data_IF_849682018607
#
_entry.id   IF_849682018607
#
_cell.length_a   1.000
_cell.length_b   1.000
_cell.length_c   1.000
_cell.angle_alpha   90.00
_cell.angle_beta   90.00
_cell.angle_gamma   90.00
#
_symmetry.space_group_name_H-M   'P 1'
#
loop_
_entity.id
_entity.type
_entity.pdbx_description
1 polymer ?
#
# COMPACT_ATOMS: atom_id res chain seq x y z
N UNK A 1 -13.08 -23.87 -15.42
CA UNK A 1 -11.80 -23.73 -15.74
C UNK A 1 -11.76 -21.81 -15.67
N UNK A 2 -11.20 -21.49 -14.88
CA UNK A 2 -11.02 -19.55 -14.28
C UNK A 2 -9.86 -19.55 -15.59
N UNK A 3 -9.81 -19.10 -16.50
CA UNK A 3 -8.74 -18.46 -16.59
C UNK A 3 -8.17 -16.91 -17.16
N UNK A 4 -7.41 -16.56 -16.17
CA UNK A 4 -7.29 -14.91 -16.43
C UNK A 4 -6.91 -14.64 -17.83
N UNK A 5 -7.89 -13.66 -18.17
CA UNK A 5 -7.90 -12.71 -19.41
C UNK A 5 -6.16 -11.39 -19.61
N UNK A 6 -5.27 -12.35 -19.01
CA UNK A 6 -3.95 -11.53 -19.22
C UNK A 6 -3.76 -12.59 -20.64
N UNK A 7 -3.87 -12.63 -21.50
CA UNK A 7 -3.18 -12.54 -23.22
C UNK A 7 -2.29 -10.97 -23.11
N UNK A 8 -1.63 -11.11 -22.98
CA UNK A 8 -0.71 -9.84 -23.37
C UNK A 8 -0.94 -8.93 -23.83
N UNK A 9 -1.63 -8.19 -24.71
CA UNK A 9 -2.19 -6.95 -25.00
C UNK A 9 -2.22 -5.95 -23.89
N UNK A 10 -0.82 -5.48 -23.66
CA UNK A 10 -1.09 -4.23 -23.11
C UNK A 10 -1.30 -3.21 -24.00
N UNK A 11 -2.81 -2.49 -23.04
CA UNK A 11 -3.87 -1.50 -24.02
C UNK A 11 -3.43 -0.08 -23.21
N UNK A 12 -1.94 0.27 -22.86
CA UNK A 12 -1.13 1.14 -22.30
C UNK A 12 -1.10 2.36 -22.60
N UNK A 13 -2.23 2.56 -24.04
CA UNK A 13 -2.11 3.93 -24.74
C UNK A 13 -3.09 3.89 -25.82
N UNK A 14 -4.06 2.97 -25.61
CA UNK A 14 -5.46 3.45 -26.12
C UNK A 14 -6.61 4.23 -25.75
N UNK A 15 -7.55 4.67 -26.61
CA UNK A 15 -8.68 5.31 -26.49
C UNK A 15 -9.59 4.85 -25.60
N UNK A 16 -10.62 5.60 -25.04
CA UNK A 16 -11.26 4.78 -24.22
C UNK A 16 -12.43 3.97 -25.23
N UNK A 17 -11.74 4.78 -26.21
CA UNK A 17 -13.09 3.26 -27.62
C UNK A 17 -12.81 2.95 -27.79
N UNK A 18 -10.94 2.26 -28.30
CA UNK A 18 -10.07 1.15 -28.41
C UNK A 18 -10.36 0.38 -26.73
N UNK A 19 -10.16 0.85 -25.51
CA UNK A 19 -10.25 -0.03 -24.53
C UNK A 19 -11.80 -0.88 -24.21
N UNK A 20 -12.58 -0.36 -25.00
CA UNK A 20 -14.24 -0.50 -24.70
C UNK A 20 -13.95 -1.72 -26.06
N UNK A 21 -13.66 -1.22 -26.98
CA UNK A 21 -13.65 -2.46 -28.15
C UNK A 21 -13.11 -3.34 -28.09
N UNK A 22 -11.77 -3.32 -27.05
CA UNK A 22 -10.98 -4.42 -26.44
C UNK A 22 -11.80 -5.41 -25.38
N UNK A 23 -12.33 -4.65 -24.66
CA UNK A 23 -13.10 -5.32 -23.48
C UNK A 23 -14.46 -6.13 -24.40
N UNK A 24 -15.05 -5.76 -25.59
CA UNK A 24 -16.03 -6.24 -26.43
C UNK A 24 -15.68 -7.18 -26.39
N UNK A 25 -14.65 -7.58 -26.98
CA UNK A 25 -14.28 -8.43 -28.35
C UNK A 25 -13.45 -9.66 -26.86
N UNK A 26 -12.84 -9.36 -25.86
CA UNK A 26 -12.21 -10.51 -24.58
C UNK A 26 -13.59 -11.26 -24.05
N UNK A 27 -14.95 -9.80 -23.67
CA UNK A 27 -15.85 -10.70 -23.16
C UNK A 27 -16.96 -10.94 -23.55
N UNK A 28 -17.59 -10.65 -25.14
CA UNK A 28 -19.03 -10.70 -25.57
C UNK A 28 -19.16 -12.00 -26.02
N UNK A 29 -20.22 -12.65 -25.41
CA UNK A 29 -20.54 -14.13 -25.92
C UNK A 29 -19.94 -15.01 -24.48
N UNK A 30 -19.04 -14.66 -23.67
CA UNK A 30 -18.83 -15.47 -23.10
C UNK A 30 -19.18 -15.09 -21.43
N UNK A 31 -19.28 -16.34 -20.61
CA UNK A 31 -19.55 -16.46 -19.65
C UNK A 31 -18.17 -15.76 -18.63
N UNK A 32 -18.27 -14.74 -17.57
CA UNK A 32 -17.24 -14.42 -16.82
C UNK A 32 -17.46 -13.96 -15.21
N UNK A 33 -16.17 -13.57 -14.58
CA UNK A 33 -16.47 -13.28 -13.55
C UNK A 33 -15.63 -12.21 -13.47
N UNK A 34 -15.98 -10.81 -13.42
CA UNK A 34 -15.02 -9.44 -13.04
C UNK A 34 -15.61 -9.26 -11.48
N UNK A 35 -14.14 -8.80 -11.29
CA UNK A 35 -13.67 -8.36 -9.77
C UNK A 35 -12.77 -7.05 -9.85
N UNK A 36 -13.62 -5.97 -9.10
CA UNK A 36 -13.32 -4.43 -9.52
C UNK A 36 -13.03 -4.51 -8.00
N UNK A 37 -12.19 -4.27 -7.42
CA UNK A 37 -11.64 -3.70 -6.21
C UNK A 37 -11.39 -2.55 -5.88
N UNK A 38 -11.40 -2.13 -4.83
CA UNK A 38 -10.99 -1.27 -4.22
C UNK A 38 -11.80 0.07 -4.65
N UNK A 39 -12.90 0.65 -5.25
CA UNK A 39 -13.64 1.30 -6.18
C UNK A 39 -13.77 2.81 -5.50
N UNK A 40 -13.53 3.97 -5.90
CA UNK A 40 -13.68 5.09 -5.24
C UNK A 40 -14.40 6.25 -6.00
N UNK A 41 -15.02 5.89 -7.34
CA UNK A 41 -15.17 6.94 -8.13
C UNK A 41 -16.62 7.17 -7.60
N UNK A 42 -17.70 7.88 -7.48
CA UNK A 42 -18.88 8.66 -7.14
C UNK A 42 -19.70 9.17 -8.85
N UNK A 43 -18.87 9.05 -9.38
CA UNK A 43 -19.77 9.95 -10.53
C UNK A 43 -20.52 8.93 -11.00
N UNK A 44 -21.59 8.75 -10.97
CA UNK A 44 -23.27 8.08 -11.33
C UNK A 44 -23.06 8.04 -12.82
N UNK A 45 -22.80 9.35 -13.55
CA UNK A 45 -22.94 8.59 -14.93
C UNK A 45 -21.66 7.88 -15.44
N UNK A 46 -20.65 8.19 -15.38
CA UNK A 46 -19.54 7.22 -15.79
C UNK A 46 -19.70 5.52 -15.26
N UNK A 47 -20.33 5.26 -14.14
CA UNK A 47 -21.08 3.76 -13.84
C UNK A 47 -22.13 3.59 -14.51
N UNK A 48 -23.03 4.24 -15.21
CA UNK A 48 -24.17 4.19 -16.04
C UNK A 48 -23.79 3.39 -17.34
N UNK A 49 -22.48 4.50 -17.76
CA UNK A 49 -21.99 4.22 -19.31
C UNK A 49 -21.02 2.88 -18.76
N UNK A 50 -20.30 2.70 -17.90
CA UNK A 50 -19.84 0.97 -17.89
C UNK A 50 -20.84 -0.03 -18.03
N UNK A 51 -22.01 0.22 -17.43
CA UNK A 51 -22.95 -0.72 -17.30
C UNK A 51 -23.29 -0.67 -18.48
N UNK A 52 -23.74 0.07 -18.98
CA UNK A 52 -24.56 0.10 -20.65
C UNK A 52 -23.40 -0.81 -21.56
N UNK A 53 -22.28 -0.52 -21.43
CA UNK A 53 -20.79 -1.22 -21.98
C UNK A 53 -21.10 -2.97 -21.73
N UNK A 54 -21.13 -3.63 -20.05
CA UNK A 54 -21.09 -4.37 -19.92
C UNK A 54 -22.35 -5.46 -20.92
N UNK A 55 -23.49 -4.21 -20.19
CA UNK A 55 -25.14 -4.76 -20.61
C UNK A 55 -25.31 -5.17 -22.06
N UNK A 56 -25.02 -4.65 -23.55
CA UNK A 56 -23.99 -4.75 -24.10
C UNK A 56 -23.74 -5.74 -24.97
N UNK A 57 -22.70 -7.07 -23.72
CA UNK A 57 -22.27 -7.98 -24.49
C UNK A 57 -22.97 -8.94 -23.78
N UNK A 58 -23.34 -10.03 -25.46
CA UNK A 58 -24.39 -11.36 -25.00
C UNK A 58 -24.08 -12.29 -24.56
N UNK A 59 -22.98 -12.14 -22.93
CA UNK A 59 -22.62 -13.25 -22.22
C UNK A 59 -23.10 -12.37 -20.51
N UNK A 60 -23.61 -11.25 -20.32
CA UNK A 60 -23.95 -11.10 -19.40
C UNK A 60 -24.93 -11.63 -18.10
N UNK A 61 -25.83 -11.86 -18.64
CA UNK A 61 -27.00 -12.90 -18.17
C UNK A 61 -26.09 -14.10 -17.44
N UNK A 62 -25.35 -14.27 -17.68
CA UNK A 62 -24.53 -15.79 -16.97
C UNK A 62 -23.36 -14.90 -16.02
N UNK A 63 -23.05 -13.92 -15.99
CA UNK A 63 -22.12 -13.72 -15.42
C UNK A 63 -22.23 -12.80 -14.13
N UNK A 64 -21.21 -12.71 -13.69
CA UNK A 64 -20.98 -12.14 -12.25
C UNK A 64 -19.81 -11.01 -12.35
N UNK A 65 -20.61 -9.63 -11.65
CA UNK A 65 -19.53 -8.63 -11.24
C UNK A 65 -19.39 -8.24 -9.64
N UNK A 66 -18.50 -8.56 -9.32
CA UNK A 66 -18.49 -8.13 -7.67
C UNK A 66 -17.62 -6.97 -7.71
N UNK A 67 -18.04 -6.05 -6.83
CA UNK A 67 -17.26 -4.70 -6.61
C UNK A 67 -17.10 -4.59 -5.04
N UNK A 68 -15.65 -4.29 -4.80
CA UNK A 68 -15.52 -4.02 -3.36
C UNK A 68 -14.92 -2.65 -3.30
N UNK A 69 -15.71 -1.64 -1.75
CA UNK A 69 -15.80 -0.44 -2.12
C UNK A 69 -15.47 0.09 -0.59
N UNK A 70 -15.10 1.04 -0.09
CA UNK A 70 -15.24 1.88 1.41
C UNK A 70 -16.60 2.64 1.06
N UNK A 71 -16.68 3.07 0.07
CA UNK A 71 -17.87 4.50 -0.23
C UNK A 71 -19.11 3.70 -0.29
N UNK A 72 -20.13 3.60 0.88
CA UNK A 72 -21.39 3.28 0.39
C UNK A 72 -22.32 4.16 -0.51
N UNK A 73 -21.78 4.96 -0.28
CA UNK A 73 -22.58 6.06 -2.19
C UNK A 73 -21.70 4.64 -3.21
N UNK A 74 -20.46 5.19 -3.72
CA UNK A 74 -20.28 4.28 -4.70
C UNK A 74 -21.35 2.84 -4.40
N UNK A 75 -21.28 1.89 -3.56
CA UNK A 75 -21.73 0.64 -3.39
C UNK A 75 -23.36 0.75 -3.81
N UNK A 76 -24.17 1.90 -3.24
CA UNK A 76 -25.26 2.08 -3.66
C UNK A 76 -25.64 1.89 -5.17
N UNK A 77 -24.55 2.88 -6.16
CA UNK A 77 -24.61 3.49 -7.53
C UNK A 77 -24.50 2.14 -8.18
N UNK A 78 -23.67 1.06 -7.86
CA UNK A 78 -23.30 0.10 -8.44
C UNK A 78 -24.17 -1.13 -8.28
N UNK A 79 -24.86 -1.07 -6.78
CA UNK A 79 -25.55 -2.17 -6.56
C UNK A 79 -26.96 -2.55 -7.67
N UNK A 80 -26.66 -3.94 -8.25
CA UNK A 80 -28.08 -4.04 -8.57
C UNK A 80 -28.76 -5.06 -8.12
N UNK A 81 -28.53 -5.56 -6.39
CA UNK A 81 -28.85 -6.84 -5.51
C UNK A 81 -28.53 -5.91 -4.42
N UNK A 82 -29.08 -6.67 -3.28
CA UNK A 82 -28.60 -6.56 -1.48
C UNK A 82 -27.43 -6.19 -1.79
N UNK A 83 -27.06 -5.19 -1.40
CA UNK A 83 -25.72 -4.76 -0.41
C UNK A 83 -24.72 -5.61 0.49
N UNK A 84 -23.87 -6.20 -0.05
CA UNK A 84 -23.22 -7.62 1.50
C UNK A 84 -22.16 -6.21 2.11
N UNK A 85 -22.44 -5.75 3.23
CA UNK A 85 -21.54 -4.97 3.95
C UNK A 85 -20.78 -6.41 4.93
N UNK A 86 -19.34 -5.71 5.10
CA UNK A 86 -18.45 -7.09 5.08
C UNK A 86 -18.46 -6.64 6.96
N UNK A 87 -18.33 -7.37 7.75
CA UNK A 87 -18.93 -7.01 8.94
C UNK A 87 -17.28 -7.10 9.67
N UNK A 88 -17.07 -6.66 10.76
CA UNK A 88 -15.58 -7.07 11.84
C UNK A 88 -15.46 -8.27 11.97
N UNK A 89 -14.14 -8.81 12.07
CA UNK A 89 -14.59 -10.02 12.58
C UNK A 89 -15.01 -10.33 14.26
N UNK A 90 -15.09 -11.59 13.90
CA UNK A 90 -15.79 -12.02 15.49
C UNK A 90 -14.38 -12.12 16.29
N UNK A 91 -14.68 -12.29 17.62
CA UNK A 91 -13.41 -12.08 18.81
C UNK A 91 -13.01 -13.31 18.79
N UNK A 92 -13.34 -13.97 18.86
CA UNK A 92 -12.95 -15.61 18.26
C UNK A 92 -11.80 -15.86 17.50
N UNK A 93 -12.36 -15.47 16.29
CA UNK A 93 -11.41 -14.92 14.94
C UNK A 93 -10.20 -14.35 14.81
N UNK A 94 -10.11 -13.10 15.70
CA UNK A 94 -9.11 -12.51 16.16
C UNK A 94 -8.33 -12.29 16.94
N UNK A 95 -8.94 -13.91 17.91
CA UNK A 95 -7.91 -14.31 18.77
C UNK A 95 -7.08 -15.58 17.68
N UNK A 96 -7.65 -15.73 17.65
CA UNK A 96 -7.15 -17.13 16.52
C UNK A 96 -6.44 -16.66 15.58
N UNK A 97 -6.96 -15.75 14.54
CA UNK A 97 -5.61 -14.36 13.62
C UNK A 97 -4.32 -14.07 15.05
N UNK A 98 -4.39 -13.49 15.69
CA UNK A 98 -3.67 -12.73 16.81
C UNK A 98 -2.45 -13.87 16.94
N UNK A 99 -3.13 -15.11 17.88
CA UNK A 99 -2.49 -16.14 18.08
C UNK A 99 -1.26 -16.75 16.70
N UNK A 100 -1.95 -17.03 15.72
CA UNK A 100 -1.19 -16.87 14.50
C UNK A 100 0.19 -16.56 14.22
N UNK A 101 -0.29 -15.02 14.40
CA UNK A 101 0.96 -14.17 14.20
C UNK A 101 1.57 -13.83 15.02
N UNK A 102 1.75 -14.25 16.51
CA UNK A 102 2.40 -13.73 17.40
C UNK A 102 3.12 -14.81 18.14
N UNK A 103 3.18 -16.23 17.97
CA UNK A 103 3.19 -17.16 18.45
C UNK A 103 3.54 -18.00 16.59
N UNK A 104 4.81 -19.08 17.21
CA UNK A 104 4.67 -20.52 16.30
C UNK A 104 3.99 -21.24 16.68
N UNK A 105 3.35 -22.04 15.79
CA UNK A 105 2.19 -22.99 15.97
C UNK A 105 2.43 -23.95 17.19
N UNK A 106 1.83 -23.40 18.23
CA UNK A 106 1.63 -24.53 19.30
C UNK A 106 2.42 -23.99 20.49
N UNK A 107 3.39 -22.62 20.62
CA UNK A 107 3.82 -21.86 20.95
C UNK A 107 3.11 -21.51 22.58
N UNK A 108 1.79 -20.71 21.89
CA UNK A 108 0.87 -20.18 22.70
C UNK A 108 0.36 -21.05 24.11
N UNK A 109 0.41 -22.06 23.98
CA UNK A 109 -0.03 -23.22 25.58
C UNK A 109 1.61 -22.51 26.42
N UNK A 110 2.27 -22.41 26.08
CA UNK A 110 3.71 -22.05 27.14
C UNK A 110 3.70 -21.07 27.92
N UNK A 111 2.86 -19.87 26.98
CA UNK A 111 2.76 -18.57 27.38
C UNK A 111 1.44 -17.97 27.43
N UNK A 112 0.36 -19.28 28.99
CA UNK A 112 -0.55 -18.24 29.18
C UNK A 112 -0.81 -17.05 29.99
N UNK A 113 -0.10 -16.05 30.33
CA UNK A 113 -0.13 -14.75 30.87
C UNK A 113 0.20 -13.70 29.84
N UNK A 114 1.25 -14.23 28.76
CA UNK A 114 1.08 -13.48 27.49
C UNK A 114 -0.30 -13.40 26.69
N UNK A 115 -0.89 -14.70 26.68
CA UNK A 115 -2.44 -15.11 25.94
C UNK A 115 -3.34 -14.37 26.80
N UNK A 116 -3.44 -14.16 27.72
CA UNK A 116 -4.03 -12.88 28.91
C UNK A 116 -4.03 -11.62 27.95
N UNK A 117 -2.94 -10.94 28.06
CA UNK A 117 -2.34 -10.03 27.63
C UNK A 117 -2.53 -9.39 25.99
N UNK A 118 -2.73 -10.68 25.39
CA UNK A 118 -3.00 -10.63 24.02
C UNK A 118 -4.35 -10.44 23.90
N UNK A 119 -5.31 -11.39 24.65
CA UNK A 119 -6.84 -11.05 24.78
C UNK A 119 -7.54 -9.65 24.74
N UNK A 120 -6.53 -9.11 25.54
CA UNK A 120 -6.98 -7.41 26.15
C UNK A 120 -6.10 -6.69 24.69
N UNK A 121 -5.37 -6.74 24.01
CA UNK A 121 -5.06 -6.15 22.82
C UNK A 121 -5.89 -6.84 21.54
N UNK A 122 -6.16 -7.84 21.54
CA UNK A 122 -7.53 -7.89 20.67
C UNK A 122 -8.55 -6.70 20.89
N UNK A 123 -8.89 -7.52 21.42
CA UNK A 123 -10.01 -6.43 22.58
C UNK A 123 -10.33 -4.84 21.91
N UNK A 124 -9.01 -3.98 21.80
CA UNK A 124 -8.53 -2.95 21.25
C UNK A 124 -8.16 -2.91 19.63
N UNK A 125 -8.53 -3.58 19.25
CA UNK A 125 -8.08 -4.06 17.25
C UNK A 125 -9.65 -3.66 16.98
N UNK A 126 -11.23 -3.76 17.88
CA UNK A 126 -11.95 -3.79 17.59
C UNK A 126 -12.57 -4.79 16.16
N UNK A 127 -12.35 -5.75 16.15
CA UNK A 127 -12.49 -6.63 14.75
C UNK A 127 -11.77 -6.95 13.72
N UNK A 128 -10.74 -5.57 13.70
CA UNK A 128 -9.85 -5.32 12.06
C UNK A 128 -8.97 -6.26 12.03
N UNK A 129 -8.92 -6.98 10.91
CA UNK A 129 -8.05 -8.00 10.37
C UNK A 129 -6.92 -6.93 10.27
N UNK A 130 -6.55 -6.31 9.58
CA UNK A 130 -5.51 -5.69 9.79
C UNK A 130 -4.65 -4.89 10.87
N UNK A 131 -5.42 -4.46 11.96
CA UNK A 131 -4.67 -4.12 13.12
C UNK A 131 -4.43 -5.66 13.91
N UNK A 132 -5.50 -6.62 13.64
CA UNK A 132 -5.09 -7.83 14.72
C UNK A 132 -3.70 -8.72 14.10
N UNK A 133 -3.65 -8.81 12.78
CA UNK A 133 -2.07 -8.83 12.14
C UNK A 133 -1.26 -8.35 12.57
N UNK A 134 -1.25 -6.78 12.47
CA UNK A 134 0.27 -6.37 12.39
C UNK A 134 0.64 -6.10 13.73
N UNK A 135 -0.51 -6.25 15.07
CA UNK A 135 -0.39 -6.32 16.17
C UNK A 135 0.31 -7.47 16.83
N UNK A 136 -0.03 -8.85 16.35
CA UNK A 136 0.12 -9.60 16.59
C UNK A 136 1.53 -10.39 15.95
N UNK A 137 2.05 -9.59 14.72
CA UNK A 137 3.21 -9.70 14.22
C UNK A 137 4.20 -9.10 15.22
N UNK A 138 3.67 -7.65 15.64
CA UNK A 138 5.01 -6.99 15.79
C UNK A 138 5.06 -7.75 17.18
N UNK A 139 4.09 -8.70 18.27
CA UNK A 139 4.64 -9.49 19.10
C UNK A 139 5.28 -10.51 18.68
N UNK A 140 5.75 -10.97 17.57
CA UNK A 140 6.18 -11.84 17.12
C UNK A 140 7.09 -12.79 17.70
N UNK A 141 7.22 -13.85 18.69
CA UNK A 141 8.62 -14.64 19.23
C UNK A 141 8.93 -13.66 20.22
N UNK A 142 7.96 -12.74 20.80
CA UNK A 142 8.81 -12.28 22.19
C UNK A 142 7.65 -12.56 23.78
N UNK A 143 8.83 -13.35 24.27
CA UNK A 143 8.19 -13.68 25.58
C UNK A 143 8.75 -13.13 26.46
N UNK A 144 8.91 -11.93 26.89
CA UNK A 144 8.91 -10.78 27.77
C UNK A 144 7.55 -10.08 27.49
N UNK A 145 7.06 -10.27 28.86
CA UNK A 145 5.62 -9.81 29.45
C UNK A 145 5.75 -8.27 29.33
N UNK A 146 6.85 -7.29 29.36
CA UNK A 146 7.32 -5.86 29.65
C UNK A 146 6.71 -5.56 28.23
N UNK A 147 6.84 -6.47 27.00
CA UNK A 147 6.92 -6.06 25.81
C UNK A 147 5.11 -5.91 25.08
N UNK A 148 4.73 -6.84 25.95
CA UNK A 148 3.30 -7.26 25.71
C UNK A 148 2.83 -5.60 26.19
N UNK A 149 2.93 -5.58 27.58
CA UNK A 149 2.40 -4.57 28.62
C UNK A 149 2.32 -3.11 27.81
N UNK A 150 4.02 -3.05 26.86
CA UNK A 150 3.94 -1.77 26.54
C UNK A 150 3.12 -1.70 25.20
N UNK A 151 2.60 -2.45 24.20
CA UNK A 151 1.81 -2.62 23.38
C UNK A 151 0.60 -2.42 23.86
N UNK A 152 -0.10 -3.05 24.79
CA UNK A 152 -1.37 -2.99 25.49
C UNK A 152 -1.59 -1.28 26.33
N UNK A 153 -0.94 -1.76 26.98
CA UNK A 153 -0.88 0.20 27.80
C UNK A 153 -0.24 1.60 27.25
N UNK A 154 -0.05 1.60 25.65
CA UNK A 154 0.42 2.51 25.27
C UNK A 154 -0.49 3.54 24.80
N UNK A 155 -0.24 4.40 25.30
CA UNK A 155 -1.05 6.37 24.61
C UNK A 155 -1.75 6.25 23.92
N UNK A 156 -1.08 5.64 22.77
CA UNK A 156 -1.64 5.92 21.00
C UNK A 156 -3.46 5.36 21.51
N UNK A 157 -3.19 4.61 22.45
CA UNK A 157 -4.83 3.78 22.27
C UNK A 157 -5.50 4.94 23.09
N UNK A 158 -5.34 6.17 23.70
CA UNK A 158 -6.21 7.00 24.18
C UNK A 158 -6.65 8.66 23.00
N UNK A 159 -5.75 8.48 22.11
CA UNK A 159 -5.43 9.36 21.15
C UNK A 159 -7.05 9.51 19.83
N UNK A 160 -7.75 9.61 20.45
CA UNK A 160 -9.25 9.77 19.58
C UNK A 160 -9.38 10.55 18.58
N UNK A 161 -9.36 9.66 17.07
CA UNK A 161 -9.29 10.53 15.81
C UNK A 161 -10.43 9.97 15.28
N UNK A 162 -11.61 11.18 14.68
CA UNK A 162 -12.88 11.28 14.18
C UNK A 162 -12.94 10.66 13.06
N UNK A 163 -11.49 10.43 11.91
CA UNK A 163 -11.67 10.51 10.69
C UNK A 163 -11.01 9.07 10.55
N UNK A 164 -10.12 8.55 11.03
CA UNK A 164 -9.21 7.48 10.76
C UNK A 164 -8.66 6.81 12.15
N UNK A 165 -9.74 5.69 12.76
CA UNK A 165 -9.61 5.36 14.40
C UNK A 165 -8.15 4.04 14.14
N UNK A 166 -8.13 3.38 13.07
CA UNK A 166 -7.26 2.34 12.56
C UNK A 166 -5.99 3.14 12.43
N UNK A 167 -5.43 4.37 11.74
CA UNK A 167 -3.89 4.48 11.52
C UNK A 167 -3.05 4.72 12.86
N UNK A 168 -3.65 5.34 13.83
CA UNK A 168 -2.84 5.69 15.27
C UNK A 168 -2.28 4.12 15.58
N UNK A 169 -3.14 3.27 16.00
CA UNK A 169 -2.65 1.88 16.00
C UNK A 169 -1.94 1.16 15.36
N UNK A 170 -1.84 1.36 14.16
CA UNK A 170 -0.99 0.99 13.39
C UNK A 170 0.66 1.75 13.29
N UNK A 171 0.41 2.96 13.23
CA UNK A 171 1.77 3.55 14.11
C UNK A 171 2.27 2.98 15.11
N UNK A 172 1.52 2.26 16.29
CA UNK A 172 2.51 1.33 17.21
C UNK A 172 3.25 0.26 16.60
N UNK A 173 2.99 -0.45 15.57
CA UNK A 173 4.05 -1.24 15.14
C UNK A 173 5.29 -0.56 14.27
N UNK A 174 5.29 0.84 13.37
CA UNK A 174 6.45 1.51 13.47
C UNK A 174 6.82 2.27 14.22
N UNK A 175 6.29 2.21 15.33
CA UNK A 175 7.50 3.31 16.52
C UNK A 175 7.87 2.16 17.27
N UNK A 176 7.81 0.60 17.14
CA UNK A 176 8.80 -0.35 17.01
C UNK A 176 9.93 -0.86 16.19
N UNK A 177 9.81 -0.02 15.01
CA UNK A 177 11.04 -0.06 13.86
C UNK A 177 12.25 0.31 14.67
N UNK A 178 12.78 -0.52 14.67
CA UNK A 178 14.77 0.41 14.43
C UNK A 178 14.55 1.55 13.43
N UNK A 179 15.26 2.53 14.25
CA UNK A 179 14.89 4.00 13.77
C UNK A 179 15.52 4.16 12.05
N UNK A 180 16.65 2.98 11.56
CA UNK A 180 16.97 3.01 9.91
C UNK A 180 15.90 2.33 9.21
N UNK A 181 15.00 1.26 10.19
CA UNK A 181 13.74 0.75 9.28
C UNK A 181 12.74 1.79 9.18
N UNK A 182 12.28 2.98 10.00
CA UNK A 182 11.54 3.76 10.38
C UNK A 182 11.90 4.58 9.25
N UNK A 183 13.08 5.12 8.59
CA UNK A 183 13.60 6.23 7.51
C UNK A 183 13.29 5.39 6.62
N UNK A 184 13.53 3.77 6.32
CA UNK A 184 13.80 3.54 4.82
C UNK A 184 11.71 3.08 4.91
N UNK A 185 10.92 3.02 5.84
CA UNK A 185 9.63 2.72 5.75
C UNK A 185 9.14 4.19 4.79
N UNK A 186 9.60 5.11 5.67
CA UNK A 186 8.87 6.47 5.71
C UNK A 186 9.40 6.82 3.90
N UNK A 187 10.31 7.21 3.40
CA UNK A 187 10.69 7.23 2.49
C UNK A 187 9.74 6.49 1.58
N UNK A 188 9.55 4.89 1.50
CA UNK A 188 8.34 4.71 0.35
C UNK A 188 7.09 4.95 0.39
N UNK A 189 6.84 6.08 1.69
CA UNK A 189 5.28 7.11 0.87
C UNK A 189 5.45 7.56 -0.60
N UNK A 190 7.06 8.01 -0.94
CA UNK A 190 7.05 8.31 -2.62
C UNK A 190 6.49 7.38 -3.78
N UNK A 191 6.65 6.20 -3.30
CA UNK A 191 5.87 5.26 -3.80
C UNK A 191 4.25 5.54 -4.12
N UNK A 192 3.79 4.82 -5.67
CA UNK A 192 2.57 5.03 -5.91
C UNK A 192 1.58 4.37 -4.67
N UNK A 193 0.66 4.22 -4.65
CA UNK A 193 -0.57 3.98 -4.11
C UNK A 193 -1.06 2.73 -4.48
N UNK A 194 -1.45 1.71 -4.03
CA UNK A 194 -2.06 0.31 -4.65
C UNK A 194 -1.52 -0.12 -6.17
N UNK A 195 -0.16 0.26 -5.86
CA UNK A 195 0.90 -0.25 -7.05
C UNK A 195 2.21 -1.65 -6.69
N UNK A 196 2.26 -2.57 -7.21
CA UNK A 196 3.88 -3.25 -7.13
C UNK A 196 5.27 -2.97 -7.08
N UNK A 197 5.52 -3.34 -6.16
CA UNK A 197 7.12 -2.60 -5.62
C UNK A 197 7.71 -3.49 -6.23
N UNK A 198 9.35 -3.22 -6.73
CA UNK A 198 10.36 -4.33 -6.92
C UNK A 198 11.00 -4.50 -5.96
N UNK A 199 11.75 -5.43 -4.85
CA UNK A 199 12.72 -5.43 -4.02
C UNK A 199 14.13 -4.84 -4.50
N UNK A 200 14.52 -4.97 -5.69
CA UNK A 200 15.62 -4.60 -5.87
C UNK A 200 15.79 -3.17 -6.10
N UNK A 201 14.15 -2.70 -6.45
CA UNK A 201 14.11 -1.41 -7.43
C UNK A 201 14.47 -0.42 -5.51
N UNK A 202 13.63 -0.80 -4.92
CA UNK A 202 13.32 -0.02 -3.38
C UNK A 202 14.69 -0.48 -2.48
N UNK A 203 15.34 -1.58 -2.60
CA UNK A 203 17.12 -1.71 -2.06
C UNK A 203 17.91 -0.53 -2.87
N UNK A 204 17.77 -0.37 -4.41
CA UNK A 204 18.65 0.47 -4.75
C UNK A 204 18.65 1.91 -4.65
N UNK A 205 17.20 2.04 -4.43
CA UNK A 205 16.94 3.33 -3.69
C UNK A 205 16.94 3.52 -2.44
N UNK A 206 16.41 2.83 -1.59
CA UNK A 206 17.12 3.06 -0.59
C UNK A 206 19.12 3.39 -0.27
N UNK A 207 19.89 2.82 -1.01
CA UNK A 207 21.39 2.28 -1.49
C UNK A 207 21.56 4.15 -1.90
N UNK A 208 21.02 4.39 -2.63
CA UNK A 208 21.42 5.92 -3.07
C UNK A 208 21.14 7.13 -2.13
N UNK A 209 20.12 6.58 -1.46
CA UNK A 209 19.84 8.02 -0.37
C UNK A 209 20.58 7.79 1.16
N UNK A 210 21.76 6.22 1.22
CA UNK A 210 22.01 6.56 2.32
C UNK A 210 21.58 6.32 3.15
N UNK A 211 20.50 5.27 2.90
CA UNK A 211 19.36 5.28 4.23
C UNK A 211 19.84 3.26 4.69
N UNK A 212 20.80 2.73 3.75
CA UNK A 212 21.18 1.65 4.89
C UNK A 212 22.59 1.73 5.53
N UNK A 213 22.32 1.31 6.49
CA UNK A 213 23.65 1.04 7.58
C UNK A 213 24.71 0.62 6.98
N UNK A 214 25.57 1.22 7.21
CA UNK A 214 26.83 0.11 6.73
C UNK A 214 27.36 -0.92 7.77
N UNK A 215 27.10 -2.77 7.32
CA UNK A 215 28.05 -3.52 8.50
C UNK A 215 29.27 -3.93 8.95
N UNK A 216 29.25 -3.99 9.97
CA UNK A 216 30.77 -3.97 10.29
C UNK A 216 31.22 -5.04 9.77
N UNK A 217 30.43 -5.79 9.35
CA UNK A 217 30.80 -7.45 8.54
C UNK A 217 31.01 -6.84 7.01
N UNK A 218 31.75 -7.47 6.29
CA UNK A 218 31.80 -7.49 4.53
C UNK A 218 30.67 -7.81 4.10
N UNK A 219 29.15 -6.98 4.29
CA UNK A 219 28.40 -7.66 3.34
C UNK A 219 27.82 -6.94 2.41
N UNK A 220 27.16 -7.17 1.37
CA UNK A 220 26.80 -6.45 0.42
C UNK A 220 25.63 -5.36 0.53
N UNK A 221 25.66 -4.68 0.28
CA UNK A 221 24.52 -3.32 0.28
C UNK A 221 23.20 -3.99 -0.17
N UNK A 222 22.89 -4.75 -0.52
CA UNK A 222 21.73 -5.51 -1.53
C UNK A 222 21.13 -6.46 -0.40
N UNK A 223 22.57 -7.32 0.36
CA UNK A 223 21.82 -8.01 1.47
C UNK A 223 21.43 -7.20 2.68
N UNK A 224 21.88 -6.21 2.90
CA UNK A 224 21.26 -5.44 4.33
C UNK A 224 20.00 -4.99 3.41
N UNK A 225 19.67 -3.96 2.60
CA UNK A 225 18.66 -3.97 2.02
C UNK A 225 17.15 -5.26 1.85
N UNK A 226 18.01 -6.11 1.14
CA UNK A 226 17.09 -7.62 1.67
C UNK A 226 16.31 -8.07 3.08
N UNK A 227 17.30 -7.96 4.20
CA UNK A 227 17.18 -8.10 5.58
C UNK A 227 15.85 -7.29 6.03
N UNK A 228 16.27 -6.13 5.69
CA UNK A 228 15.29 -4.62 6.24
C UNK A 228 14.07 -4.88 5.35
N UNK A 229 13.75 -5.17 4.31
CA UNK A 229 12.48 -5.60 3.69
C UNK A 229 11.96 -6.79 4.17
N UNK A 230 12.76 -7.90 4.32
CA UNK A 230 12.06 -8.91 5.16
C UNK A 230 11.71 -9.03 6.46
N UNK A 231 12.49 -8.00 7.32
CA UNK A 231 12.16 -7.15 8.37
C UNK A 231 10.83 -6.67 8.37
N UNK A 232 10.48 -5.87 7.15
CA UNK A 232 9.14 -4.97 6.69
C UNK A 232 8.24 -6.47 6.58
N UNK A 233 8.25 -7.26 5.88
CA UNK A 233 7.72 -8.29 6.03
C UNK A 233 7.33 -9.17 7.50
N UNK A 234 8.14 -9.17 8.00
CA UNK A 234 7.46 -10.43 9.16
C UNK A 234 6.90 -9.33 10.31
N UNK A 235 7.22 -7.59 9.47
CA UNK A 235 6.18 -7.03 11.14
C UNK A 235 4.82 -6.87 10.26
N UNK A 236 4.33 -7.24 9.00
CA UNK A 236 3.23 -7.11 8.06
C UNK A 236 3.18 -6.12 7.51
N UNK A 237 3.65 -4.71 7.66
CA UNK A 237 4.15 -3.74 6.84
C UNK A 237 3.96 -4.31 5.57
N UNK A 238 4.03 -4.85 4.32
CA UNK A 238 4.26 -4.85 3.47
C UNK A 238 3.58 -6.92 3.40
N UNK A 239 3.52 -7.07 1.84
CA UNK A 239 3.05 -8.16 1.18
C UNK A 239 3.70 -8.58 0.43
N UNK A 240 4.23 -9.70 0.65
CA UNK A 240 4.91 -10.45 -0.65
C UNK A 240 3.77 -10.63 -1.81
N UNK A 241 4.28 -10.57 -3.27
CA UNK A 241 3.19 -10.79 -4.15
C UNK A 241 4.01 -12.22 -5.15
N UNK A 242 5.07 -12.22 -5.31
CA UNK A 242 5.80 -12.64 -6.45
C UNK A 242 6.63 -13.32 -5.93
N UNK A 243 7.81 -14.52 -5.84
CA UNK A 243 8.90 -14.37 -5.66
C UNK A 243 9.62 -14.69 -6.65
N UNK A 244 11.43 -14.53 -7.24
CA UNK A 244 11.89 -14.60 -8.35
C UNK A 244 13.44 -14.82 -7.77
N UNK A 245 14.15 -15.47 -8.88
CA UNK A 245 15.60 -15.98 -8.21
C UNK A 245 16.46 -14.86 -7.83
N UNK A 246 16.27 -13.30 -7.76
CA UNK A 246 17.11 -12.84 -7.40
C UNK A 246 16.62 -11.52 -6.66
N UNK A 247 15.12 -11.98 -6.01
CA UNK A 247 14.48 -10.83 -5.83
C UNK A 247 12.83 -10.74 -5.56
N UNK A 248 11.79 -10.71 -5.04
CA UNK A 248 11.00 -10.70 -4.94
C UNK A 248 9.56 -9.14 -5.19
N UNK A 249 8.64 -9.47 -5.74
CA UNK A 249 7.71 -8.20 -5.79
C UNK A 249 6.78 -8.34 -4.67
N UNK A 250 6.14 -6.78 -3.61
CA UNK A 250 5.15 -6.67 -2.99
C UNK A 250 4.72 -5.93 -3.44
N UNK A 251 3.35 -5.06 -2.32
CA UNK A 251 2.81 -3.71 -2.24
C UNK A 251 2.63 -4.02 -0.79
N UNK A 252 2.78 -2.90 -0.71
CA UNK A 252 2.06 -1.67 0.29
C UNK A 252 0.37 -1.81 1.09
N UNK A 253 0.12 -2.05 2.03
CA UNK A 253 -1.41 -2.17 1.54
C UNK A 253 -1.84 -0.51 2.05
N UNK A 254 -3.09 -0.10 1.32
CA UNK A 254 -3.56 1.65 1.09
C UNK A 254 -3.32 2.44 2.66
N UNK A 255 -3.54 1.66 3.74
CA UNK A 255 -3.59 2.20 5.44
C UNK A 255 -1.94 2.01 5.49
N UNK A 256 -0.90 1.30 5.29
CA UNK A 256 0.21 1.31 5.41
C UNK A 256 1.28 2.37 4.42
N UNK A 257 0.34 2.44 3.46
CA UNK A 257 0.94 3.44 2.88
C UNK A 257 0.78 4.99 3.45
N UNK A 258 -0.84 5.07 3.80
CA UNK A 258 -1.07 6.21 4.37
C UNK A 258 -0.61 6.80 6.23
N UNK A 259 -0.13 5.74 6.39
CA UNK A 259 0.91 5.42 7.59
C UNK A 259 2.62 5.84 6.96
N UNK A 260 3.21 5.74 5.71
CA UNK A 260 4.06 6.04 5.77
C UNK A 260 4.05 7.59 5.37
N UNK A 261 3.26 7.60 4.49
CA UNK A 261 2.66 9.48 4.44
C UNK A 261 2.76 10.37 6.02
N UNK A 262 2.02 9.76 6.92
CA UNK A 262 1.47 10.50 7.91
C UNK A 262 3.41 10.69 8.65
N UNK A 263 4.15 9.59 8.96
CA UNK A 263 5.31 9.57 9.35
C UNK A 263 6.64 10.21 8.73
N UNK A 264 6.56 10.32 7.36
CA UNK A 264 7.25 10.86 6.74
C UNK A 264 7.52 12.53 6.98
N UNK A 265 6.54 13.06 7.83
CA UNK A 265 7.24 14.36 8.59
C UNK A 265 7.66 15.48 7.57
N UNK A 266 6.99 15.45 6.88
CA UNK A 266 6.74 16.46 5.60
C UNK A 266 8.03 16.43 4.83
N UNK A 267 8.95 15.74 4.98
CA UNK A 267 10.27 15.53 4.28
C UNK A 267 9.93 14.65 2.91
N UNK A 268 8.85 13.90 2.65
CA UNK A 268 8.40 13.34 1.70
C UNK A 268 7.01 13.97 0.88
N UNK A 269 7.35 14.37 -0.38
CA UNK A 269 5.85 15.04 -0.89
C UNK A 269 6.10 14.20 -2.29
N UNK A 270 4.44 13.52 -2.68
CA UNK A 270 4.50 13.24 -4.29
C UNK A 270 3.45 14.32 -4.85
N UNK A 271 4.18 14.86 -5.49
CA UNK A 271 3.09 15.86 -6.65
C UNK A 271 2.67 15.18 -7.39
N UNK A 272 1.33 15.63 -7.98
CA UNK A 272 0.58 15.81 -8.84
C UNK A 272 -0.10 16.88 -9.41
N UNK A 273 -1.13 16.69 -10.55
CA UNK A 273 -1.47 18.07 -11.48
C UNK A 273 -1.95 18.68 -10.22
N UNK A 274 -2.79 18.59 -8.89
CA UNK A 274 -3.89 18.88 -8.56
C UNK A 274 -3.34 19.72 -7.04
N UNK A 275 -1.90 18.89 -6.65
CA UNK A 275 -1.26 19.16 -5.28
C UNK A 275 0.38 19.62 -5.65
N UNK A 276 0.17 20.84 -5.96
CA UNK A 276 1.47 22.11 -6.42
C UNK A 276 2.24 22.83 -4.85
N UNK A 277 1.45 22.70 -3.64
CA UNK A 277 1.98 23.15 -2.88
C UNK A 277 3.01 22.55 -1.98
N UNK A 278 4.47 23.12 -2.25
CA UNK A 278 5.63 21.91 -1.21
C UNK A 278 6.13 22.87 -0.61
N UNK A 279 6.20 22.31 0.74
CA UNK A 279 7.05 23.04 1.69
C UNK A 279 8.05 22.80 2.11
N UNK A 280 9.07 24.17 2.58
CA UNK A 280 10.02 24.48 2.98
C UNK A 280 10.50 22.86 3.23
N UNK A 281 10.88 22.25 4.49
CA UNK A 281 10.74 20.92 4.57
C UNK A 281 11.00 19.66 3.70
N UNK A 282 10.61 19.62 3.28
CA UNK A 282 10.52 18.92 1.97
C UNK A 282 11.92 18.28 1.34
N UNK A 283 12.72 17.34 1.28
CA UNK A 283 13.84 16.92 1.02
C UNK A 283 13.63 15.72 -0.20
N UNK A 284 12.26 14.87 -0.67
CA UNK A 284 12.66 13.77 -1.19
C UNK A 284 10.53 14.40 -2.17
N UNK A 285 11.15 14.09 -3.16
CA UNK A 285 10.11 14.44 -4.19
C UNK A 285 9.54 13.40 -4.95
N UNK A 286 7.95 13.18 -5.23
CA UNK A 286 7.86 12.05 -6.05
C UNK A 286 6.87 12.67 -7.20
N UNK A 287 7.15 12.18 -8.40
CA UNK A 287 6.14 12.78 -9.52
C UNK A 287 5.52 11.46 -10.33
N UNK A 288 3.97 11.40 -10.16
CA UNK A 288 3.56 10.46 -10.21
C UNK A 288 2.54 10.50 -11.55
N UNK A 289 2.54 11.63 -12.07
CA UNK A 289 1.56 12.08 -13.86
C UNK A 289 2.36 12.16 -14.64
N UNK A 290 2.30 11.74 -15.84
CA UNK A 290 2.80 11.51 -16.81
C UNK A 290 2.66 13.01 -17.68
N UNK A 291 1.98 13.79 -17.40
CA UNK A 291 0.74 15.53 -17.70
C UNK A 291 2.06 16.76 -17.03
N UNK A 292 2.97 15.53 -16.15
CA UNK A 292 3.74 16.86 -15.56
C UNK A 292 5.14 17.14 -16.49
N UNK A 293 4.94 17.38 -17.58
CA UNK A 293 6.04 18.28 -18.69
C UNK A 293 6.00 19.25 -18.53
N UNK A 294 5.56 19.97 -17.36
CA UNK A 294 6.46 21.05 -16.65
C UNK A 294 6.83 21.37 -15.14
N UNK A 295 7.81 21.27 -14.58
CA UNK A 295 8.45 21.39 -13.36
C UNK A 295 8.38 23.02 -12.98
N UNK A 296 7.49 22.93 -11.84
CA UNK A 296 7.15 24.44 -11.79
C UNK A 296 8.27 25.38 -11.70
N UNK A 297 8.34 26.42 -11.86
CA UNK A 297 9.45 27.51 -11.89
C UNK A 297 9.67 27.22 -10.09
N UNK A 298 9.12 27.07 -8.84
CA UNK A 298 9.19 27.34 -8.01
C UNK A 298 9.88 25.73 -7.06
N UNK A 299 9.94 25.15 -8.37
CA UNK A 299 11.30 23.99 -7.48
C UNK A 299 12.39 24.48 -7.45
N UNK A 300 12.73 25.00 -8.48
CA UNK A 300 14.12 25.76 -8.29
C UNK A 300 14.34 26.56 -7.34
N UNK A 301 13.56 26.84 -5.99
CA UNK A 301 13.53 27.66 -5.12
C UNK A 301 14.17 26.78 -3.43
N UNK A 302 13.72 25.60 -3.83
CA UNK A 302 13.60 24.58 -2.90
C UNK A 302 15.29 23.80 -2.90
N UNK A 303 15.75 24.24 -1.59
CA UNK A 303 17.43 24.71 -1.46
C UNK A 303 17.33 23.06 -0.60
N UNK A 304 16.23 22.23 -0.18
CA UNK A 304 16.42 20.89 0.97
C UNK A 304 16.53 20.17 0.09
N UNK A 305 15.87 20.11 -1.13
CA UNK A 305 15.19 18.89 -1.82
C UNK A 305 16.69 18.07 -1.93
N UNK A 306 16.97 16.75 -1.61
CA UNK A 306 18.15 15.37 -2.04
C UNK A 306 17.72 14.82 -3.29
N UNK A 307 16.26 14.85 -3.39
CA UNK A 307 16.24 13.06 -4.09
C UNK A 307 14.41 13.60 -4.77
N UNK A 308 14.89 13.48 -6.18
CA UNK A 308 13.90 13.43 -7.28
C UNK A 308 13.76 12.14 -7.79
N UNK A 309 12.27 11.45 -7.42
CA UNK A 309 11.66 10.25 -8.10
C UNK A 309 10.57 10.29 -8.91
N UNK A 310 11.29 9.78 -10.12
CA UNK A 310 9.76 9.59 -11.42
C UNK A 310 9.75 8.71 -11.30
N UNK A 311 8.12 8.29 -10.89
CA UNK A 311 7.98 6.61 -12.22
C UNK A 311 8.49 6.78 -13.06
N UNK A 312 8.40 5.77 -13.45
CA UNK A 312 8.52 4.93 -14.99
C UNK A 312 7.66 5.60 -16.27
N UNK A 313 7.82 6.95 -16.50
CA UNK A 313 7.06 7.74 -17.65
C UNK A 313 6.48 6.73 -18.92
N UNK A 314 5.64 6.89 -19.39
CA UNK A 314 5.36 5.81 -20.44
C UNK A 314 6.25 6.17 -21.50
N UNK A 315 6.28 5.41 -22.33
CA UNK A 315 7.73 5.23 -23.43
C UNK A 315 7.74 6.24 -24.42
N UNK A 316 6.57 7.11 -24.20
CA UNK A 316 6.47 8.75 -24.94
C UNK A 316 6.50 9.57 -24.15
N UNK A 317 7.01 9.65 -22.96
CA UNK A 317 7.53 10.69 -22.61
C UNK A 317 9.43 10.62 -22.55
N UNK A 318 9.69 10.59 -23.87
CA UNK A 318 11.10 10.48 -24.17
C UNK A 318 11.79 11.75 -23.50
N UNK A 319 10.82 13.13 -23.14
CA UNK A 319 11.22 14.70 -23.07
C UNK A 319 11.09 14.23 -21.23
N UNK A 320 12.49 14.05 -20.94
CA UNK A 320 12.46 14.57 -19.39
C UNK A 320 12.94 16.11 -19.67
N UNK A 321 12.08 16.82 -19.03
CA UNK A 321 12.08 18.30 -19.86
C UNK A 321 13.18 18.55 -19.39
N UNK A 322 13.95 19.48 -20.10
CA UNK A 322 15.07 20.36 -19.49
C UNK A 322 15.29 21.27 -18.52
N UNK A 323 14.04 21.24 -17.67
CA UNK A 323 13.78 21.68 -16.74
C UNK A 323 13.65 20.29 -15.15
N UNK A 324 13.66 19.51 -15.52
CA UNK A 324 13.82 18.21 -14.35
C UNK A 324 15.30 17.59 -14.37
N UNK A 325 15.71 17.73 -15.42
CA UNK A 325 17.28 18.01 -15.82
C UNK A 325 18.14 19.17 -14.58
N UNK A 326 17.55 20.45 -15.27
CA UNK A 326 17.83 21.38 -14.41
C UNK A 326 17.74 21.50 -12.88
N UNK A 327 16.75 20.74 -12.51
CA UNK A 327 16.63 20.85 -11.32
C UNK A 327 17.68 19.47 -11.02
N UNK A 328 17.49 18.42 -11.19
CA UNK A 328 18.46 17.12 -10.53
C UNK A 328 19.85 17.60 -10.57
N UNK A 329 20.49 18.47 -11.65
CA UNK A 329 21.74 19.25 -11.64
C UNK A 329 22.27 20.50 -10.56
N UNK A 330 20.87 20.92 -9.73
CA UNK A 330 21.48 21.15 -8.46
C UNK A 330 21.02 20.82 -7.52
N UNK A 331 20.85 20.13 -7.30
CA UNK A 331 20.81 18.85 -5.98
C UNK A 331 22.10 18.08 -5.74
#
# INVERSE_FOLDING_TARGET
MIHSINKGEQCDDSTVEALQTCLRSLLNDKKFLLVLDDVWNENQARWIELRDLLRSMGGLSQSKIIVTTRSLKVASIMSSIRLYELKVLPHEDCLILFTKWAFNDGDDRQYPNLMRIGEEIVKKCKGVPLVVRTLGSLLFMKTDESDWISVRDNEIWKLEHAENEILPVLKLSYNHLPSHLQRCFAVMSLYKKDSIYYSDKVIQFWMANGLLEHSKQKQEWVDVGGRYLNELLSRCLIQKETDYALGFTFKMHDLIHDLALDVSQKECKTVNSQSYVIGENVRHLSFCDDKLLKVPQDLKKLKNVRTVFVHELSTESKTIHESLINLCLKI
#
